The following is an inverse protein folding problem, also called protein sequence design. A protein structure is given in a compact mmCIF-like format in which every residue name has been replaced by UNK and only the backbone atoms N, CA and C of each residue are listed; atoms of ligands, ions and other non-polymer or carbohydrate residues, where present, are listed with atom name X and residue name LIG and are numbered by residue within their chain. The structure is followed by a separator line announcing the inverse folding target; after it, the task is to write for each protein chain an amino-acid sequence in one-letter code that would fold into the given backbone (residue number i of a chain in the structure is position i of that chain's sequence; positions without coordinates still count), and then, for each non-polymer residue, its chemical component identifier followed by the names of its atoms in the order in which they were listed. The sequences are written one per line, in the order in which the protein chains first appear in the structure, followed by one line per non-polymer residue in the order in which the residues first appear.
data_IF_689314844740
#
_entry.id   IF_689314844740
#
_cell.length_a   1.000
_cell.length_b   1.000
_cell.length_c   1.000
_cell.angle_alpha   90.00
_cell.angle_beta   90.00
_cell.angle_gamma   90.00
#
_symmetry.space_group_name_H-M   'P 1'
#
loop_
_entity.id
_entity.type
_entity.pdbx_description
1 polymer ?
#
# COMPACT_ATOMS: atom_id res chain seq x y z
N UNK A 1 -2.23 -25.55 -3.05
CA UNK A 1 -2.08 -25.53 -3.04
C UNK A 1 -1.87 -25.52 -3.55
N UNK A 2 -2.05 -24.86 -3.06
CA UNK A 2 -1.36 -24.81 -3.27
C UNK A 2 -1.64 -25.04 -3.10
N UNK A 3 -1.29 -24.89 -2.85
CA UNK A 3 -1.05 -25.09 -3.29
C UNK A 3 -0.87 -24.97 -2.75
N UNK A 4 -0.91 -24.91 -2.57
CA UNK A 4 -0.83 -24.57 -2.44
C UNK A 4 -0.54 -24.93 -2.59
N UNK A 5 -0.53 -24.67 -2.02
CA UNK A 5 -0.03 -24.93 -1.84
C UNK A 5 0.12 -24.91 -1.34
N UNK A 6 0.71 -24.41 -1.59
CA UNK A 6 1.11 -24.50 -1.48
C UNK A 6 1.24 -23.84 -1.26
N UNK A 7 1.25 -23.45 -0.93
CA UNK A 7 1.42 -23.32 -0.89
C UNK A 7 1.50 -23.20 -0.19
N UNK A 8 0.98 -23.24 0.25
CA UNK A 8 0.98 -23.06 0.47
C UNK A 8 1.19 -23.13 0.78
N UNK A 9 1.28 -23.34 1.55
CA UNK A 9 1.07 -24.06 2.28
C UNK A 9 1.67 -23.48 2.54
N UNK A 10 2.23 -22.98 3.04
CA UNK A 10 2.54 -22.36 3.40
C UNK A 10 2.46 -22.07 3.88
N UNK A 11 2.54 -21.37 4.32
CA UNK A 11 2.43 -20.78 5.42
C UNK A 11 1.38 -21.09 5.54
N UNK A 12 1.12 -21.46 6.06
CA UNK A 12 0.17 -22.35 6.52
C UNK A 12 0.07 -22.04 7.03
N UNK A 13 -0.65 -21.72 7.56
CA UNK A 13 -1.16 -22.11 8.56
C UNK A 13 -1.04 -21.68 9.39
N UNK A 14 -0.38 -21.01 9.49
CA UNK A 14 -0.04 -20.44 10.78
C UNK A 14 -0.93 -20.22 12.03
N UNK A 15 -2.21 -19.75 11.13
CA UNK A 15 -3.50 -18.98 11.84
C UNK A 15 -2.81 -17.47 12.53
N UNK A 16 -1.74 -17.19 12.69
CA UNK A 16 -1.58 -15.61 12.78
C UNK A 16 -2.66 -14.65 12.44
N UNK A 17 -2.83 -13.81 13.05
CA UNK A 17 -3.92 -12.69 13.00
C UNK A 17 -3.17 -11.86 11.51
N UNK A 18 -1.68 -11.76 11.54
CA UNK A 18 -0.80 -11.41 10.08
C UNK A 18 -1.44 -12.18 8.79
N UNK A 19 -1.71 -13.34 9.04
CA UNK A 19 -1.69 -14.29 7.74
C UNK A 19 -3.39 -13.87 6.93
N UNK A 20 -4.33 -13.12 7.56
CA UNK A 20 -5.06 -12.75 7.24
C UNK A 20 -5.33 -11.44 6.17
N UNK A 21 -4.16 -10.45 6.82
CA UNK A 21 -4.05 -9.30 6.57
C UNK A 21 -3.68 -9.07 5.01
N UNK A 22 -3.67 -8.53 4.07
CA UNK A 22 -3.00 -7.99 2.48
C UNK A 22 -2.87 -7.10 2.42
N UNK A 23 -1.85 -6.78 2.07
CA UNK A 23 -1.49 -5.24 1.99
C UNK A 23 -1.09 -5.41 -0.07
N UNK A 24 -2.03 -3.82 -0.66
CA UNK A 24 -1.41 -3.85 -1.60
C UNK A 24 -0.73 -2.52 -1.68
N UNK A 25 0.04 -1.93 -2.43
CA UNK A 25 1.50 -1.01 -2.02
C UNK A 25 1.30 -0.53 -3.71
N UNK A 26 0.59 1.14 -3.79
CA UNK A 26 1.04 1.56 -4.45
C UNK A 26 1.92 2.94 -4.52
N UNK A 27 2.83 3.14 -5.04
CA UNK A 27 3.94 4.43 -5.41
C UNK A 27 3.89 5.45 -6.70
N UNK A 28 3.71 6.62 -5.95
CA UNK A 28 3.58 7.88 -6.61
C UNK A 28 4.69 8.41 -6.59
N UNK A 29 5.21 8.75 -7.61
CA UNK A 29 6.57 9.64 -7.56
C UNK A 29 6.38 10.93 -8.04
N UNK A 30 4.78 11.54 -8.42
CA UNK A 30 4.57 12.83 -8.69
C UNK A 30 5.24 13.36 -9.46
N UNK A 31 5.21 12.67 -10.58
CA UNK A 31 6.04 13.31 -12.01
C UNK A 31 7.12 13.30 -11.87
N UNK A 32 8.31 12.67 -10.90
CA UNK A 32 9.22 12.94 -10.60
C UNK A 32 9.82 14.73 -10.07
N UNK A 33 8.90 14.99 -9.21
CA UNK A 33 9.31 16.03 -8.42
C UNK A 33 10.71 15.75 -7.35
N UNK A 34 11.40 17.31 -7.14
CA UNK A 34 12.54 16.50 -6.17
C UNK A 34 11.99 16.55 -4.98
N UNK A 35 11.33 16.60 -4.30
CA UNK A 35 10.73 15.63 -2.66
C UNK A 35 10.88 14.43 -3.11
N UNK A 36 10.66 13.84 -4.29
CA UNK A 36 10.75 11.81 -4.65
C UNK A 36 12.19 11.66 -5.31
N UNK A 37 12.80 12.73 -5.68
CA UNK A 37 14.50 12.11 -6.20
C UNK A 37 15.23 11.92 -5.47
N UNK A 38 15.01 11.46 -4.35
CA UNK A 38 15.90 11.32 -3.32
C UNK A 38 15.97 9.54 -3.27
N UNK A 39 14.96 8.98 -3.70
CA UNK A 39 15.03 7.44 -4.12
C UNK A 39 15.06 7.19 -5.11
N UNK A 40 15.51 5.77 -5.76
CA UNK A 40 15.47 5.36 -7.08
C UNK A 40 14.26 4.61 -7.26
N UNK A 41 13.15 4.96 -8.06
CA UNK A 41 11.98 4.88 -7.91
C UNK A 41 12.08 3.46 -9.35
N UNK A 42 12.94 3.55 -9.91
CA UNK A 42 13.38 2.18 -11.03
C UNK A 42 13.42 0.76 -10.30
N UNK A 43 14.20 0.52 -8.87
CA UNK A 43 14.34 -0.50 -7.85
C UNK A 43 12.97 -0.58 -6.90
N UNK A 44 12.64 0.65 -6.76
CA UNK A 44 11.69 0.71 -5.27
C UNK A 44 10.78 -0.31 -5.18
N UNK A 45 10.14 -0.38 -6.33
CA UNK A 45 8.99 -1.42 -5.74
C UNK A 45 9.29 -2.85 -6.21
N UNK A 46 10.03 -3.27 -6.62
CA UNK A 46 11.35 -4.51 -6.34
C UNK A 46 11.45 -4.80 -5.08
N UNK A 47 11.71 -3.72 -4.48
CA UNK A 47 12.29 -3.84 -3.42
C UNK A 47 11.26 -4.01 -1.90
N UNK A 48 10.54 -3.23 -2.44
CA UNK A 48 9.40 -3.11 -1.35
C UNK A 48 8.89 -4.98 -1.64
N UNK A 49 8.19 -5.47 -2.81
CA UNK A 49 8.06 -6.73 -3.20
C UNK A 49 8.76 -7.60 -2.30
N UNK A 50 10.23 -7.80 -2.33
CA UNK A 50 11.58 -8.69 -2.57
C UNK A 50 11.58 -8.49 -0.56
N UNK A 51 11.37 -7.29 0.31
CA UNK A 51 11.78 -7.27 1.38
C UNK A 51 10.37 -7.09 2.41
N UNK A 52 9.64 -6.85 2.22
CA UNK A 52 7.97 -6.41 2.84
C UNK A 52 6.97 -7.23 2.37
N UNK A 53 6.24 -7.62 3.54
CA UNK A 53 4.76 -8.82 3.33
C UNK A 53 3.90 -8.21 2.76
N UNK A 54 3.94 -7.84 1.58
CA UNK A 54 2.90 -6.89 0.72
C UNK A 54 2.66 -8.12 -0.58
N UNK A 55 1.88 -7.72 -1.12
CA UNK A 55 1.27 -8.60 -2.64
C UNK A 55 1.41 -8.24 -3.52
N UNK A 56 1.90 -7.06 -3.90
CA UNK A 56 2.53 -6.09 -4.82
C UNK A 56 2.92 -4.75 -4.46
N UNK A 57 4.17 -4.34 -5.34
CA UNK A 57 3.80 -2.78 -5.32
C UNK A 57 4.42 -2.37 -6.68
N UNK A 58 3.22 -1.27 -6.79
CA UNK A 58 3.12 -0.76 -8.19
C UNK A 58 3.02 0.70 -8.67
N UNK A 59 3.97 1.07 -9.58
CA UNK A 59 4.34 2.48 -9.58
C UNK A 59 3.70 3.38 -10.60
N UNK A 60 3.30 4.24 -10.24
CA UNK A 60 2.18 5.64 -10.89
C UNK A 60 3.20 6.48 -11.04
N UNK A 61 2.90 7.35 -12.41
CA UNK A 61 3.70 8.78 -12.24
C UNK A 61 2.92 9.80 -11.38
N UNK A 62 1.93 9.16 -11.38
CA UNK A 62 1.06 10.43 -10.62
C UNK A 62 -0.49 10.24 -10.37
N UNK A 63 -0.61 9.61 -8.67
CA UNK A 63 -1.98 8.91 -9.05
C UNK A 63 -3.36 10.29 -8.69
N UNK A 64 -2.60 11.50 -8.32
CA UNK A 64 -3.86 12.78 -8.16
C UNK A 64 -4.07 12.43 -9.31
N UNK A 65 -3.54 12.50 -10.73
CA UNK A 65 -3.96 13.13 -12.06
C UNK A 65 -5.25 12.01 -12.61
N UNK A 66 -5.94 12.20 -13.40
CA UNK A 66 -7.42 11.46 -13.86
C UNK A 66 -7.14 10.07 -13.95
N UNK A 67 -5.89 9.55 -14.81
CA UNK A 67 -5.46 8.81 -14.60
C UNK A 67 -5.01 7.67 -13.91
N UNK A 68 -4.12 8.56 -12.72
CA UNK A 68 -4.17 8.06 -11.83
C UNK A 68 -5.28 7.61 -10.92
N UNK A 69 -5.89 8.34 -10.57
CA UNK A 69 -7.69 8.06 -9.90
C UNK A 69 -8.25 7.11 -10.06
N UNK A 70 -8.04 7.14 -11.38
CA UNK A 70 -9.03 5.75 -11.69
C UNK A 70 -8.22 4.40 -11.99
N UNK A 71 -6.97 4.04 -11.93
CA UNK A 71 -6.13 3.45 -11.44
C UNK A 71 -6.12 2.79 -9.82
N UNK A 72 -6.08 4.08 -8.84
CA UNK A 72 -6.62 3.74 -7.50
C UNK A 72 -7.73 3.05 -7.55
N UNK A 73 -9.17 4.25 -7.69
CA UNK A 73 -10.41 3.54 -8.48
C UNK A 73 -10.21 1.91 -8.42
N UNK A 74 -9.80 1.44 -9.16
CA UNK A 74 -9.87 -0.04 -10.06
C UNK A 74 -9.38 -0.97 -8.90
N UNK A 75 -8.25 -0.28 -8.16
CA UNK A 75 -7.26 -1.51 -7.70
C UNK A 75 -8.65 -1.16 -5.89
N UNK A 76 -8.94 -0.11 -5.28
CA UNK A 76 -10.16 -0.29 -4.22
C UNK A 76 -11.39 -1.18 -4.56
N UNK A 77 -11.54 -0.82 -6.01
CA UNK A 77 -13.07 -1.77 -6.29
C UNK A 77 -12.52 -3.22 -6.24
N UNK A 78 -11.01 -3.60 -6.41
CA UNK A 78 -11.12 -5.62 -6.64
C UNK A 78 -11.21 -5.60 -4.94
N UNK A 79 -11.04 -4.62 -4.41
CA UNK A 79 -10.69 -5.07 -2.70
C UNK A 79 -11.78 -5.01 -1.63
N UNK A 80 -12.58 -4.50 -2.67
CA UNK A 80 -13.87 -3.84 -1.67
C UNK A 80 -14.68 -5.14 -0.60
N UNK A 81 -14.90 -6.41 -1.88
CA UNK A 81 -15.50 -7.22 -0.91
C UNK A 81 -14.59 -8.30 0.53
N UNK A 82 -12.95 -7.62 0.37
CA UNK A 82 -11.81 -8.45 1.34
C UNK A 82 -12.21 -7.59 2.29
N UNK A 83 -12.42 -7.67 3.32
CA UNK A 83 -12.27 -7.35 4.68
C UNK A 83 -11.08 -7.01 5.34
N UNK A 84 -10.08 -7.96 4.89
CA UNK A 84 -8.79 -8.18 5.42
C UNK A 84 -7.38 -7.61 4.16
N UNK A 85 -7.95 -7.11 3.41
CA UNK A 85 -6.68 -6.17 2.50
C UNK A 85 -7.01 -4.99 2.86
N UNK A 86 -5.84 -3.96 3.00
CA UNK A 86 -5.61 -2.77 3.07
C UNK A 86 -4.73 -2.52 1.46
N UNK A 87 -5.17 -1.08 1.10
CA UNK A 87 -4.28 -0.63 0.48
C UNK A 87 -3.44 0.48 0.93
N UNK A 88 -1.75 0.42 0.92
CA UNK A 88 -1.13 1.59 1.05
C UNK A 88 -0.85 2.44 -0.18
N UNK A 89 -1.13 3.72 0.18
CA UNK A 89 -0.93 4.47 -0.71
C UNK A 89 1.03 5.60 -0.49
N UNK A 90 1.92 5.08 -1.17
CA UNK A 90 2.75 5.85 -0.72
C UNK A 90 3.34 7.29 -1.91
N UNK A 91 3.20 7.96 -1.21
CA UNK A 91 3.50 9.20 -1.68
C UNK A 91 3.23 10.68 -1.54
N UNK A 92 2.90 11.49 -1.56
CA UNK A 92 2.77 12.82 -0.79
C UNK A 92 2.82 12.97 0.21
N UNK A 93 2.32 13.93 1.73
CA UNK A 93 1.81 14.26 2.74
C UNK A 93 0.50 13.54 2.99
N UNK A 94 0.56 12.43 4.29
CA UNK A 94 -0.57 11.96 4.24
C UNK A 94 -2.18 12.91 4.32
N UNK A 95 -2.05 14.02 4.75
CA UNK A 95 -2.77 15.26 4.98
C UNK A 95 -3.54 15.34 3.66
N UNK A 96 -2.45 15.75 2.63
CA UNK A 96 -3.00 16.04 1.16
C UNK A 96 -3.47 14.69 0.47
N UNK A 97 -2.62 13.41 0.63
CA UNK A 97 -3.70 12.15 0.24
C UNK A 97 -5.27 12.02 0.42
N UNK A 98 -5.34 12.15 2.05
CA UNK A 98 -6.47 11.52 2.52
C UNK A 98 -7.41 12.89 1.91
N UNK A 99 -7.25 14.28 1.37
CA UNK A 99 -8.24 15.22 0.60
C UNK A 99 -8.04 14.74 -0.60
N UNK A 100 -7.35 14.13 -1.01
CA UNK A 100 -7.35 13.88 -3.24
C UNK A 100 -8.00 13.07 -3.30
N UNK A 101 -8.06 11.79 -2.11
CA UNK A 101 -8.53 10.56 -2.44
C UNK A 101 -10.18 10.17 -1.58
N UNK A 102 -10.65 11.12 -1.42
CA UNK A 102 -12.25 11.51 -0.87
C UNK A 102 -12.90 10.51 -1.74
N UNK A 103 -12.86 11.15 -3.32
CA UNK A 103 -13.64 11.02 -4.04
C UNK A 103 -13.40 9.46 -4.48
N UNK A 104 -12.47 8.78 -4.71
CA UNK A 104 -11.95 7.67 -5.12
C UNK A 104 -13.01 6.48 -3.82
N UNK A 105 -12.88 6.84 -2.90
CA UNK A 105 -13.10 6.09 -1.42
C UNK A 105 -14.89 6.32 -1.64
N UNK A 106 -15.74 7.58 -1.75
CA UNK A 106 -16.69 7.26 -2.21
C UNK A 106 -17.09 6.58 -3.37
N UNK A 107 -16.75 6.95 -4.55
CA UNK A 107 -16.84 5.95 -5.08
C UNK A 107 -16.89 4.62 -5.53
N UNK A 108 -16.23 4.39 -4.40
CA UNK A 108 -15.80 3.06 -4.75
C UNK A 108 -16.76 2.24 -3.26
N UNK A 109 -16.43 2.59 -2.61
CA UNK A 109 -17.39 1.70 -1.43
C UNK A 109 -16.12 1.47 -0.19
N UNK A 110 -15.03 1.73 -0.47
CA UNK A 110 -13.94 1.04 0.03
C UNK A 110 -13.94 1.54 1.49
N UNK A 111 -13.54 1.03 2.45
CA UNK A 111 -13.09 0.94 3.81
C UNK A 111 -11.99 2.26 3.89
N UNK A 112 -12.52 3.11 4.78
CA UNK A 112 -11.15 4.21 4.80
C UNK A 112 -10.57 4.30 5.45
N UNK A 113 -10.78 3.46 6.77
CA UNK A 113 -9.68 2.83 7.53
C UNK A 113 -8.27 2.22 6.96
N UNK A 114 -8.94 1.17 5.72
CA UNK A 114 -8.08 0.32 5.28
C UNK A 114 -6.93 1.20 4.10
N UNK A 115 -7.60 2.50 4.02
CA UNK A 115 -6.71 3.11 2.90
C UNK A 115 -5.26 4.01 3.66
N UNK A 116 -4.68 3.36 3.13
CA UNK A 116 -3.07 3.57 4.19
C UNK A 116 -2.59 4.59 3.70
N UNK A 117 -2.23 6.05 4.13
CA UNK A 117 -1.60 6.94 3.50
C UNK A 117 -0.34 6.95 3.80
N UNK A 118 0.76 7.25 3.14
CA UNK A 118 2.35 7.16 3.31
C UNK A 118 3.09 7.80 3.52
N UNK A 119 3.94 8.68 3.57
CA UNK A 119 4.60 10.20 2.63
C UNK A 119 6.03 9.26 3.07
N UNK A 120 6.37 9.54 1.27
CA UNK A 120 7.46 8.90 0.95
C UNK A 120 8.73 9.94 0.65
N UNK A 121 8.32 11.34 0.76
CA UNK A 121 9.53 12.23 0.37
C UNK A 121 10.75 12.51 1.15
N UNK A 122 11.52 13.17 0.49
CA UNK A 122 12.86 13.50 1.09
C UNK A 122 13.50 11.96 1.96
N UNK A 123 13.82 11.37 1.52
CA UNK A 123 14.44 9.99 2.02
C UNK A 123 15.06 9.35 1.01
N UNK A 124 15.49 8.22 1.34
CA UNK A 124 16.15 7.31 0.76
C UNK A 124 15.47 5.99 -0.02
N UNK A 125 15.33 4.97 -0.57
CA UNK A 125 14.73 3.74 -0.45
C UNK A 125 14.61 2.84 0.84
N UNK A 126 15.94 3.17 1.41
CA UNK A 126 16.28 2.30 2.66
C UNK A 126 15.48 3.32 3.68
N UNK A 127 15.28 4.54 3.36
CA UNK A 127 14.50 5.34 4.25
C UNK A 127 12.67 4.74 3.99
N UNK A 128 12.11 4.79 3.23
CA UNK A 128 11.07 4.36 2.63
C UNK A 128 10.72 3.09 3.12
N UNK A 129 11.19 1.42 2.78
CA UNK A 129 11.20 0.80 3.52
C UNK A 129 11.07 0.67 4.85
N UNK A 130 12.15 1.64 5.40
CA UNK A 130 11.80 1.97 6.96
C UNK A 130 10.17 1.94 7.60
N UNK A 131 9.92 2.90 6.58
CA UNK A 131 8.33 3.71 6.70
C UNK A 131 7.59 2.66 6.09
N UNK A 132 7.06 2.38 5.74
CA UNK A 132 6.54 1.12 5.28
C UNK A 132 6.48 -0.21 6.20
N UNK A 133 7.60 -0.57 6.68
CA UNK A 133 7.64 -1.68 7.38
C UNK A 133 7.11 -1.16 9.12
N UNK A 134 6.78 0.07 9.73
CA UNK A 134 6.38 0.66 10.84
C UNK A 134 5.38 0.28 10.54
N UNK A 135 4.21 0.86 9.23
CA UNK A 135 2.77 0.81 9.11
C UNK A 135 2.40 -0.76 8.86
N UNK A 136 3.29 -1.21 8.53
CA UNK A 136 2.57 -2.62 8.07
C UNK A 136 2.83 -2.82 9.64
N UNK A 137 3.35 -3.04 10.85
CA UNK A 137 3.49 -3.22 11.97
C UNK A 137 2.53 -2.91 12.65
N UNK A 138 2.02 -1.60 12.27
CA UNK A 138 0.70 -0.99 13.00
C UNK A 138 -0.42 -1.48 12.40
N UNK A 139 -0.29 -1.85 10.78
CA UNK A 139 -0.96 -2.73 10.41
C UNK A 139 -1.54 -4.50 11.00
N UNK A 140 -0.56 -4.83 11.66
CA UNK A 140 -0.84 -6.31 11.69
C UNK A 140 -1.00 -6.24 13.39
N UNK A 141 -1.03 -5.13 13.95
CA UNK A 141 -1.23 -5.01 15.74
C UNK A 141 -2.28 -4.72 15.82
N UNK A 142 -3.02 -5.92 16.17
CA UNK A 142 -4.92 -5.86 16.84
C UNK A 142 -4.65 -4.27 17.54
N UNK A 143 -4.07 -4.23 18.59
CA UNK A 143 -4.77 -3.21 19.67
C UNK A 143 -4.40 -1.84 19.10
N UNK A 144 -3.69 -1.63 17.98
CA UNK A 144 -3.97 -0.21 17.08
C UNK A 144 -4.82 -0.36 16.11
N UNK A 145 -5.32 -0.98 15.66
CA UNK A 145 -6.75 -1.49 14.88
C UNK A 145 -7.71 -0.90 14.78
N UNK A 146 -7.82 -0.86 17.17
CA UNK A 146 -9.27 -0.36 16.90
C UNK A 146 -9.77 0.47 17.29
N UNK A 147 -8.66 1.54 16.80
CA UNK A 147 -9.07 2.99 16.51
C UNK A 147 -9.52 3.41 15.39
#
# INVERSE_FOLDING_TARGET
MRNQNLLSTYREGSGRGSDLVKVKTLVCNCKGLEPFRHADMNTLPFEIESELDVEYAALHPQLCAPSGTEALEDVLRAAEDDSDTYVMVCACAEEAQKKLFKKALRSTGFDAEHLVPLDIRNTSNDGILNRIRARLAEIADPTKQRH
#
